data_IF_935383813938
#
_entry.id   IF_935383813938
#
_cell.length_a   1.000
_cell.length_b   1.000
_cell.length_c   1.000
_cell.angle_alpha   90.00
_cell.angle_beta   90.00
_cell.angle_gamma   90.00
#
_symmetry.space_group_name_H-M   'P 1'
#
loop_
_entity.id
_entity.type
_entity.pdbx_description
1 polymer ?
#
# COMPACT_ATOMS: atom_id res chain seq x y z
N UNK A 1 -7.87 12.35 -14.62
CA UNK A 1 -7.38 13.55 -14.41
C UNK A 1 -6.15 13.56 -13.29
N UNK A 2 -5.10 14.27 -13.14
CA UNK A 2 -4.05 13.49 -12.08
C UNK A 2 -3.66 15.61 -11.51
N UNK A 3 -3.38 14.91 -10.48
CA UNK A 3 -2.76 16.21 -9.62
C UNK A 3 -0.90 16.62 -10.16
N UNK A 4 -0.72 17.76 -9.47
CA UNK A 4 0.65 17.93 -9.75
C UNK A 4 1.78 17.00 -9.27
N UNK A 5 1.42 15.89 -8.21
CA UNK A 5 2.32 14.94 -7.81
C UNK A 5 1.81 13.51 -8.75
N UNK A 6 1.14 14.19 -9.78
CA UNK A 6 0.89 12.58 -10.17
C UNK A 6 -0.14 11.81 -10.27
N UNK A 7 -0.68 12.07 -8.85
CA UNK A 7 -1.78 11.18 -8.44
C UNK A 7 -3.06 11.35 -9.13
N UNK A 8 -3.46 10.03 -9.75
CA UNK A 8 -5.11 10.06 -10.82
C UNK A 8 -6.02 10.54 -9.41
N UNK A 9 -6.73 11.81 -8.85
CA UNK A 9 -7.90 12.55 -8.85
C UNK A 9 -8.69 12.58 -9.21
N UNK A 10 -9.37 11.83 -10.49
CA UNK A 10 -11.09 11.69 -11.36
C UNK A 10 -10.60 10.72 -12.03
N UNK A 11 -11.70 9.75 -12.28
CA UNK A 11 -11.87 8.98 -13.47
C UNK A 11 -13.31 8.71 -13.96
N UNK A 12 -13.34 9.20 -15.03
CA UNK A 12 -14.75 9.22 -15.71
C UNK A 12 -15.22 8.22 -16.53
N UNK A 13 -16.44 7.87 -16.23
CA UNK A 13 -16.59 6.32 -16.95
C UNK A 13 -17.72 6.13 -16.84
N UNK A 14 -18.56 5.39 -18.00
CA UNK A 14 -20.04 5.74 -17.92
C UNK A 14 -21.66 6.68 -17.50
N UNK A 15 -21.13 7.47 -17.58
CA UNK A 15 -21.60 8.52 -16.90
C UNK A 15 -21.60 8.95 -15.67
N UNK A 16 -20.53 8.37 -15.01
CA UNK A 16 -19.80 8.49 -13.94
C UNK A 16 -19.12 9.28 -13.38
N UNK A 17 -18.72 9.92 -12.17
CA UNK A 17 -16.98 10.49 -12.00
C UNK A 17 -16.76 10.14 -10.82
N UNK A 18 -15.59 9.07 -10.71
CA UNK A 18 -15.18 8.44 -9.69
C UNK A 18 -14.22 9.58 -9.27
N UNK A 19 -13.88 9.63 -7.57
CA UNK A 19 -13.03 10.16 -7.40
C UNK A 19 -12.22 10.13 -6.45
N UNK A 20 -10.96 10.25 -6.30
CA UNK A 20 -9.49 9.83 -5.39
C UNK A 20 -9.14 10.73 -4.27
N UNK A 21 -9.11 10.69 -3.06
CA UNK A 21 -8.07 11.95 -2.38
C UNK A 21 -7.28 10.58 -1.61
N UNK A 22 -6.24 11.25 -1.58
CA UNK A 22 -4.80 10.74 -1.43
C UNK A 22 -4.16 11.11 0.19
N UNK A 23 -3.74 10.20 0.68
CA UNK A 23 -2.81 10.75 2.02
C UNK A 23 -1.55 10.20 1.88
N UNK A 24 -0.32 10.58 1.45
CA UNK A 24 0.64 10.45 0.63
C UNK A 24 0.61 9.60 -0.46
N UNK A 25 0.79 8.78 -1.13
CA UNK A 25 1.12 8.07 -1.97
C UNK A 25 0.17 6.35 -1.76
N UNK A 26 -1.02 6.51 -0.89
CA UNK A 26 -1.96 5.82 -1.18
C UNK A 26 -3.50 6.35 -1.04
N UNK A 27 -4.18 6.09 -1.34
CA UNK A 27 -5.65 6.19 -1.86
C UNK A 27 -6.38 6.20 -0.40
N UNK A 28 -6.66 7.30 0.12
CA UNK A 28 -7.36 7.27 1.52
C UNK A 28 -9.16 7.60 1.61
N UNK A 29 -9.47 7.88 0.39
CA UNK A 29 -11.40 8.25 0.35
C UNK A 29 -11.29 7.79 -1.20
N UNK A 30 -12.06 7.73 -1.59
CA UNK A 30 -12.91 7.30 -2.71
C UNK A 30 -14.16 7.53 -2.88
N UNK A 31 -15.44 8.15 -3.77
CA UNK A 31 -16.41 8.30 -4.05
C UNK A 31 -16.88 8.53 -5.41
N UNK A 32 -18.01 8.66 -5.58
CA UNK A 32 -18.61 8.82 -6.75
C UNK A 32 -19.83 9.67 -6.50
N UNK A 33 -20.71 9.89 -8.35
CA UNK A 33 -21.35 10.74 -8.43
C UNK A 33 -21.88 10.42 -9.89
N UNK A 34 -22.83 11.11 -10.14
CA UNK A 34 -23.36 10.92 -11.82
C UNK A 34 -22.73 12.36 -12.31
N UNK A 35 -22.09 12.23 -13.64
CA UNK A 35 -21.47 12.96 -14.20
C UNK A 35 -22.76 14.52 -14.71
N UNK A 36 -24.03 13.95 -14.96
CA UNK A 36 -24.77 14.64 -14.80
C UNK A 36 -24.37 15.98 -13.71
N UNK A 37 -24.13 15.66 -12.23
CA UNK A 37 -24.06 16.03 -10.99
C UNK A 37 -22.90 16.76 -10.60
N UNK A 38 -22.28 16.93 -11.61
CA UNK A 38 -20.71 17.65 -11.57
C UNK A 38 -20.72 19.34 -11.71
N UNK A 39 -20.40 20.02 -10.59
CA UNK A 39 -20.39 21.25 -10.45
C UNK A 39 -19.35 21.77 -11.58
N UNK A 40 -20.12 22.96 -11.95
CA UNK A 40 -18.96 24.01 -12.82
C UNK A 40 -18.16 24.77 -12.31
N UNK A 41 -17.28 25.22 -12.48
CA UNK A 41 -16.29 26.15 -12.01
C UNK A 41 -16.70 27.14 -12.35
N UNK A 42 -16.48 28.21 -11.67
CA UNK A 42 -16.92 29.24 -11.50
C UNK A 42 -15.62 30.55 -11.26
N UNK A 43 -15.81 31.42 -11.44
CA UNK A 43 -14.47 32.50 -10.62
C UNK A 43 -15.62 33.52 -10.25
N UNK A 44 -15.43 34.08 -8.48
CA UNK A 44 -16.25 34.92 -8.34
C UNK A 44 -15.96 36.73 -8.75
N UNK A 45 -16.37 37.16 -8.16
CA UNK A 45 -15.99 38.62 -8.53
C UNK A 45 -15.00 39.26 -7.61
N UNK A 46 -14.72 38.30 -6.48
CA UNK A 46 -12.95 38.70 -5.99
C UNK A 46 -12.02 38.09 -7.07
N UNK A 47 -12.38 36.92 -7.89
CA UNK A 47 -10.99 36.64 -8.84
C UNK A 47 -10.65 35.38 -8.28
N UNK A 48 -11.67 34.93 -7.34
CA UNK A 48 -11.51 33.54 -6.63
C UNK A 48 -11.91 32.60 -7.46
N UNK A 49 -11.21 31.07 -8.26
CA UNK A 49 -11.62 30.23 -8.68
C UNK A 49 -12.07 29.27 -7.72
N UNK A 50 -13.41 28.40 -7.67
CA UNK A 50 -14.45 28.21 -7.00
C UNK A 50 -15.41 27.10 -7.46
N UNK A 51 -16.50 26.19 -7.14
CA UNK A 51 -17.34 25.26 -7.82
C UNK A 51 -18.54 25.94 -7.75
N UNK A 52 -19.47 26.18 -8.21
CA UNK A 52 -20.92 26.80 -8.23
C UNK A 52 -22.42 26.14 -7.23
N UNK A 53 -21.57 24.96 -6.77
CA UNK A 53 -22.08 23.91 -5.83
C UNK A 53 -21.55 22.87 -4.97
N UNK A 54 -21.23 22.67 -4.13
CA UNK A 54 -20.66 21.52 -3.26
C UNK A 54 -20.78 20.13 -4.30
N UNK A 55 -19.04 19.85 -4.56
CA UNK A 55 -19.45 18.58 -5.50
C UNK A 55 -19.94 17.48 -4.37
N UNK A 56 -21.01 16.38 -4.86
CA UNK A 56 -21.74 15.27 -4.91
C UNK A 56 -20.98 14.52 -4.14
N UNK A 57 -20.65 13.53 -3.06
CA UNK A 57 -20.41 12.94 -2.49
C UNK A 57 -21.59 11.18 -2.12
N UNK A 58 -21.29 10.30 -3.33
CA UNK A 58 -22.09 9.08 -2.92
C UNK A 58 -21.29 7.84 -3.25
N UNK A 59 -21.00 6.87 -2.00
CA UNK A 59 -20.66 5.65 -2.06
C UNK A 59 -19.17 5.63 -1.31
N UNK A 60 -18.90 6.56 -0.49
CA UNK A 60 -17.95 7.07 0.42
C UNK A 60 -17.10 5.84 0.61
N UNK A 61 -15.82 5.84 0.31
CA UNK A 61 -15.50 4.99 0.89
C UNK A 61 -14.36 4.81 1.25
N UNK A 62 -14.02 4.82 2.58
CA UNK A 62 -12.33 5.29 3.49
C UNK A 62 -11.65 3.79 3.51
N UNK A 63 -10.77 4.03 3.37
CA UNK A 63 -9.59 2.85 2.94
C UNK A 63 -8.90 3.11 3.82
N UNK A 64 -8.11 1.79 5.31
CA UNK A 64 -7.24 1.85 6.37
C UNK A 64 -5.89 1.26 5.88
N UNK A 65 -4.88 1.66 6.04
CA UNK A 65 -3.35 0.95 5.81
C UNK A 65 -2.70 0.95 7.43
N UNK A 66 -1.72 -0.21 7.09
CA UNK A 66 -0.85 -0.33 8.27
C UNK A 66 0.51 0.56 7.79
N UNK A 67 0.70 1.45 9.37
CA UNK A 67 1.62 2.42 9.16
C UNK A 67 2.76 2.41 8.59
N UNK A 68 2.82 3.24 7.73
CA UNK A 68 4.11 3.30 6.58
C UNK A 68 4.20 2.43 5.28
N UNK A 69 2.89 1.94 5.13
CA UNK A 69 2.87 0.83 4.46
C UNK A 69 1.72 1.29 3.01
N UNK A 70 1.76 0.38 2.27
CA UNK A 70 1.01 0.34 1.08
C UNK A 70 -0.05 -0.62 1.30
N UNK A 71 0.00 -1.15 2.52
CA UNK A 71 -1.21 -2.56 2.46
C UNK A 71 -2.13 -2.13 3.15
N UNK A 72 -3.21 -2.24 2.70
CA UNK A 72 -4.90 -2.05 2.99
C UNK A 72 -4.96 -3.38 4.09
N UNK A 73 -5.13 -2.60 5.07
CA UNK A 73 -6.29 -3.39 6.48
C UNK A 73 -7.16 -2.75 6.33
N UNK A 74 -8.28 -2.28 6.03
CA UNK A 74 -9.29 -2.07 6.37
C UNK A 74 -10.56 -1.39 5.56
N UNK A 75 -11.48 -1.14 4.78
CA UNK A 75 -12.27 -0.48 3.97
C UNK A 75 -13.28 -0.04 4.91
N UNK A 76 -13.80 0.85 4.86
CA UNK A 76 -15.56 1.68 5.64
C UNK A 76 -16.15 1.88 4.61
N UNK A 77 -17.04 1.53 4.76
CA UNK A 77 -18.24 2.59 3.74
C UNK A 77 -19.55 2.79 4.59
N UNK A 78 -20.15 4.17 4.94
CA UNK A 78 -20.46 4.15 5.80
C UNK A 78 -20.29 3.90 7.41
N UNK A 79 -21.87 2.81 8.29
CA UNK A 79 -21.20 2.51 9.35
C UNK A 79 -20.36 0.76 9.29
N UNK A 80 -20.22 0.37 8.02
CA UNK A 80 -19.81 -0.77 7.64
C UNK A 80 -18.33 -1.11 7.95
N UNK A 81 -17.70 -1.78 8.67
CA UNK A 81 -16.33 -2.54 8.50
C UNK A 81 -16.29 -3.46 7.85
N UNK A 82 -14.90 -3.23 6.80
CA UNK A 82 -14.47 -4.94 6.80
C UNK A 82 -12.53 -4.84 6.53
N UNK A 83 -12.67 -5.62 7.59
CA UNK A 83 -10.90 -6.49 8.00
C UNK A 83 -10.46 -6.97 6.68
N UNK A 84 -9.13 -6.72 5.98
CA UNK A 84 -8.19 -7.22 4.96
C UNK A 84 -7.48 -7.82 5.46
N UNK A 85 -6.98 -9.03 5.01
CA UNK A 85 -6.08 -10.14 5.32
C UNK A 85 -4.95 -9.69 4.31
N UNK A 86 -4.20 -9.17 4.12
CA UNK A 86 -2.97 -9.23 2.87
C UNK A 86 -1.92 -10.60 2.66
N UNK A 87 -2.03 -11.46 2.01
CA UNK A 87 -0.23 -11.76 1.84
C UNK A 87 1.09 -11.40 2.56
N UNK A 88 2.38 -12.40 1.97
CA UNK A 88 3.26 -11.60 2.67
C UNK A 88 3.98 -10.51 1.89
N UNK A 89 3.32 -10.09 0.52
CA UNK A 89 3.82 -9.03 -0.33
C UNK A 89 2.43 -8.56 -0.60
N UNK A 90 1.66 -8.38 0.54
CA UNK A 90 0.58 -7.21 0.58
C UNK A 90 -0.33 -7.39 0.00
N UNK A 91 -0.50 -8.22 -1.13
CA UNK A 91 -1.56 -8.64 -1.86
C UNK A 91 -3.20 -9.15 -1.04
N UNK A 92 -4.11 -8.04 -1.09
CA UNK A 92 -5.34 -9.03 -0.32
C UNK A 92 -5.34 -10.38 -0.79
N UNK A 93 -5.99 -11.15 0.50
CA UNK A 93 -6.29 -12.43 -0.19
C UNK A 93 -7.72 -12.59 0.74
N UNK A 94 -8.34 -12.04 1.89
CA UNK A 94 -9.62 -12.39 2.56
C UNK A 94 -10.16 -11.16 2.89
N UNK A 95 -11.24 -11.30 2.80
CA UNK A 95 -12.09 -9.64 3.72
C UNK A 95 -13.17 -10.01 4.77
N UNK A 96 -13.25 -9.32 5.39
CA UNK A 96 -14.17 -10.14 6.81
C UNK A 96 -15.17 -8.84 6.67
N UNK A 97 -16.39 -9.36 7.00
CA UNK A 97 -17.24 -8.07 7.91
C UNK A 97 -17.11 -8.22 9.24
N UNK A 98 -18.06 -7.53 10.19
CA UNK A 98 -18.18 -6.78 11.20
C UNK A 98 -18.43 -8.45 12.03
N UNK A 99 -19.36 -9.18 11.53
CA UNK A 99 -19.51 -10.78 12.28
C UNK A 99 -18.71 -11.58 11.88
N UNK A 100 -17.49 -11.48 11.12
CA UNK A 100 -16.41 -12.51 10.84
C UNK A 100 -16.88 -13.36 9.89
N UNK A 101 -17.77 -12.72 8.95
CA UNK A 101 -18.08 -13.72 7.75
C UNK A 101 -16.78 -13.40 6.43
N UNK A 102 -16.61 -14.26 5.65
CA UNK A 102 -16.06 -13.95 5.00
C UNK A 102 -16.80 -13.10 3.45
N UNK A 103 -16.69 -11.87 3.22
CA UNK A 103 -17.14 -11.37 2.26
C UNK A 103 -16.92 -11.69 0.84
N UNK A 104 -15.22 -11.38 0.67
CA UNK A 104 -14.70 -11.05 -0.31
C UNK A 104 -13.21 -12.30 0.23
N UNK A 105 -12.77 -13.32 -1.19
CA UNK A 105 -11.74 -14.08 -1.42
C UNK A 105 -10.87 -13.85 -2.20
N UNK A 106 -9.42 -14.07 -2.78
CA UNK A 106 -9.11 -14.26 -3.82
C UNK A 106 -7.45 -14.96 -4.02
N UNK A 107 -7.35 -15.81 -4.64
CA UNK A 107 -6.22 -15.99 -5.10
C UNK A 107 -5.52 -15.18 -6.25
N UNK A 108 -4.14 -15.14 -6.48
CA UNK A 108 -3.49 -14.30 -7.49
C UNK A 108 -2.35 -15.31 -8.44
N UNK A 109 -2.42 -15.19 -10.17
CA UNK A 109 -1.37 -15.78 -10.56
C UNK A 109 -0.15 -15.17 -10.20
N UNK A 110 0.83 -15.45 -11.37
CA UNK A 110 2.39 -14.93 -11.53
C UNK A 110 2.21 -13.43 -11.86
N UNK A 111 1.42 -12.81 -12.37
CA UNK A 111 1.00 -11.72 -13.21
C UNK A 111 -0.02 -11.14 -12.07
N UNK A 112 -0.26 -11.23 -10.92
CA UNK A 112 -1.25 -10.69 -9.74
C UNK A 112 -2.99 -10.64 -10.71
N UNK A 113 -3.34 -11.64 -11.80
CA UNK A 113 -4.34 -11.80 -12.25
C UNK A 113 -5.26 -12.82 -10.81
N UNK A 114 -6.44 -12.30 -10.33
CA UNK A 114 -7.12 -13.06 -9.86
C UNK A 114 -8.19 -14.10 -9.96
N UNK A 115 -7.18 -15.07 -9.06
CA UNK A 115 -7.77 -16.41 -9.28
C UNK A 115 -8.87 -16.91 -8.26
N UNK A 116 -10.03 -17.86 -8.65
CA UNK A 116 -10.92 -18.42 -7.84
C UNK A 116 -11.96 -17.36 -6.63
N UNK A 117 -11.83 -16.05 -7.46
CA UNK A 117 -12.62 -14.96 -6.41
C UNK A 117 -14.06 -15.43 -6.45
N UNK A 118 -14.47 -15.05 -4.72
CA UNK A 118 -15.66 -15.17 -4.03
C UNK A 118 -15.61 -13.13 -4.19
N UNK A 119 -17.14 -12.92 -4.56
CA UNK A 119 -17.15 -11.79 -4.02
C UNK A 119 -16.82 -10.56 -5.57
N UNK A 120 -17.15 -9.50 -5.80
CA UNK A 120 -16.70 -8.97 -6.58
C UNK A 120 -15.58 -7.90 -6.61
N UNK A 121 -15.05 -8.43 -8.05
CA UNK A 121 -13.50 -7.17 -8.21
C UNK A 121 -13.57 -6.33 -7.94
N UNK A 122 -14.57 -5.40 -7.90
CA UNK A 122 -14.55 -3.70 -7.71
C UNK A 122 -14.89 -4.15 -5.90
N UNK A 123 -15.26 -4.76 -5.28
CA UNK A 123 -15.09 -4.34 -3.86
C UNK A 123 -13.71 -4.36 -3.03
N UNK A 124 -12.55 -4.81 -3.81
CA UNK A 124 -11.57 -5.00 -2.83
C UNK A 124 -10.59 -4.89 -4.59
N UNK A 125 -10.13 -3.68 -5.03
CA UNK A 125 -9.65 -3.12 -6.43
C UNK A 125 -7.87 -3.42 -6.35
N UNK A 126 -7.61 -3.29 -5.22
CA UNK A 126 -6.43 -3.64 -4.94
C UNK A 126 -5.66 -4.96 -5.41
N UNK A 127 -4.59 -5.01 -6.18
CA UNK A 127 -3.56 -5.96 -6.29
C UNK A 127 -2.30 -6.13 -6.04
N UNK A 128 -1.59 -6.46 -7.11
CA UNK A 128 0.18 -6.17 -6.33
C UNK A 128 0.38 -4.82 -5.59
N UNK A 129 1.09 -5.07 -4.61
CA UNK A 129 1.00 -3.62 -3.81
C UNK A 129 1.51 -2.59 -4.81
N UNK A 130 0.69 -0.99 -4.37
CA UNK A 130 0.23 -0.59 -4.91
C UNK A 130 -0.39 -0.17 -6.17
N UNK A 131 -1.00 -1.31 -6.62
CA UNK A 131 -1.93 -1.43 -7.85
C UNK A 131 -3.16 -1.15 -7.65
N UNK A 132 -3.94 -0.37 -8.20
CA UNK A 132 -5.77 -0.54 -8.64
C UNK A 132 -6.20 -0.57 -9.67
N UNK A 133 -6.82 -1.60 -9.94
CA UNK A 133 -7.67 -2.50 -10.90
C UNK A 133 -8.69 -1.31 -11.33
N UNK A 134 -8.42 -0.71 -13.05
CA UNK A 134 -9.68 -0.57 -13.56
C UNK A 134 -10.24 -1.57 -14.46
N UNK A 135 -11.40 -1.84 -13.79
CA UNK A 135 -12.00 -2.90 -14.24
C UNK A 135 -12.95 -3.25 -15.78
N UNK A 136 -12.83 -1.92 -15.65
CA UNK A 136 -13.41 -1.54 -17.38
C UNK A 136 -12.38 -1.73 -18.14
N UNK A 137 -11.06 -1.77 -18.28
CA UNK A 137 -9.90 -1.71 -18.84
C UNK A 137 -9.36 -2.95 -18.86
N UNK A 138 -9.25 -3.68 -17.40
CA UNK A 138 -8.57 -4.65 -17.15
C UNK A 138 -7.32 -4.18 -16.98
N UNK A 139 -6.61 -3.47 -16.77
CA UNK A 139 -5.34 -2.81 -16.62
C UNK A 139 -5.84 -2.29 -15.14
N UNK A 140 -4.33 -2.22 -14.37
CA UNK A 140 -3.95 -1.68 -13.01
C UNK A 140 -3.49 -0.61 -13.13
N UNK A 141 -3.94 0.62 -12.31
CA UNK A 141 -3.12 1.98 -11.94
C UNK A 141 -2.14 1.20 -11.20
N UNK A 142 -1.09 2.11 -11.13
CA UNK A 142 0.13 1.95 -10.52
C UNK A 142 0.80 3.29 -10.25
N UNK A 143 -0.11 4.54 -10.09
CA UNK A 143 1.05 5.42 -9.74
C UNK A 143 1.15 6.04 -11.12
N UNK A 144 2.65 5.82 -11.35
CA UNK A 144 3.47 6.58 -12.92
C UNK A 144 2.83 5.80 -13.59
N UNK A 145 2.72 4.42 -14.10
CA UNK A 145 2.15 3.79 -15.07
C UNK A 145 0.81 2.45 -14.57
N UNK A 146 0.52 2.28 -15.76
CA UNK A 146 -0.10 1.36 -15.96
C UNK A 146 0.08 -0.27 -16.42
N UNK A 147 -0.28 -1.29 -15.46
CA UNK A 147 0.40 -1.93 -15.67
C UNK A 147 -0.93 -3.50 -16.28
N UNK A 148 -0.16 -4.40 -17.35
CA UNK A 148 -1.50 -4.71 -18.25
C UNK A 148 -1.06 -6.63 -17.48
N UNK A 149 -1.85 -7.10 -16.47
CA UNK A 149 -1.61 -8.14 -15.64
C UNK A 149 -2.08 -9.66 -16.89
N UNK A 150 -2.65 -9.36 -18.06
CA UNK A 150 -2.43 -10.69 -19.52
C UNK A 150 -1.16 -10.23 -19.46
N UNK A 151 -0.32 -9.25 -20.17
CA UNK A 151 1.34 -9.91 -20.07
C UNK A 151 2.32 -9.73 -19.53
N UNK A 152 1.52 -8.91 -18.25
CA UNK A 152 3.01 -9.03 -17.10
C UNK A 152 3.89 -7.98 -17.55
N UNK A 153 3.24 -6.68 -17.82
CA UNK A 153 3.98 -6.01 -17.82
C UNK A 153 3.36 -4.40 -18.08
N UNK A 154 4.18 -3.52 -18.00
CA UNK A 154 3.72 -2.31 -17.49
C UNK A 154 3.12 -1.61 -18.93
N UNK A 155 2.75 -1.04 -19.97
CA UNK A 155 1.60 -0.16 -20.87
C UNK A 155 2.40 0.93 -21.82
N UNK A 156 3.24 1.22 -20.69
CA UNK A 156 4.12 2.47 -21.03
C UNK A 156 5.79 2.64 -20.85
N UNK A 157 6.88 3.21 -20.93
CA UNK A 157 8.45 3.39 -20.77
C UNK A 157 8.06 3.85 -19.20
N UNK A 158 9.36 3.64 -18.38
CA UNK A 158 9.51 3.69 -17.39
C UNK A 158 10.12 5.15 -17.30
N UNK A 159 9.37 6.25 -16.84
CA UNK A 159 9.99 7.37 -16.54
C UNK A 159 11.27 7.52 -15.96
N UNK A 160 11.56 6.92 -14.86
CA UNK A 160 13.06 7.01 -14.72
C UNK A 160 14.16 5.49 -15.60
N UNK A 161 13.54 5.73 -16.52
CA UNK A 161 14.36 4.09 -17.52
C UNK A 161 14.97 3.04 -16.78
N UNK A 162 16.55 3.33 -17.42
CA UNK A 162 16.94 1.82 -16.79
C UNK A 162 17.21 2.58 -15.07
N UNK A 163 17.45 3.63 -14.50
CA UNK A 163 17.41 3.88 -12.86
C UNK A 163 16.98 3.14 -12.30
N UNK A 164 15.64 2.50 -12.28
CA UNK A 164 14.89 1.65 -11.68
C UNK A 164 15.74 -0.07 -11.56
N UNK A 165 16.81 0.00 -12.06
CA UNK A 165 17.22 -1.40 -11.95
C UNK A 165 17.03 -2.76 -12.78
N UNK A 166 15.59 -2.15 -13.42
CA UNK A 166 15.24 -3.17 -14.11
C UNK A 166 15.73 -3.25 -16.11
N UNK A 167 16.04 -4.53 -16.09
CA UNK A 167 16.87 -4.31 -17.60
C UNK A 167 16.02 -3.85 -18.40
N UNK A 168 14.32 -4.39 -18.78
CA UNK A 168 13.45 -3.69 -19.41
C UNK A 168 12.48 -2.57 -19.18
N UNK A 169 12.41 -1.24 -19.67
CA UNK A 169 12.30 -0.26 -20.01
C UNK A 169 10.60 -0.59 -19.45
N UNK A 170 10.06 -1.62 -19.65
CA UNK A 170 8.22 -2.18 -19.54
C UNK A 170 8.15 -3.34 -18.44
N UNK A 171 9.25 -3.69 -17.83
CA UNK A 171 8.81 -5.07 -16.76
C UNK A 171 8.46 -4.34 -15.33
N UNK A 172 7.42 -5.34 -14.53
CA UNK A 172 7.25 -5.00 -13.41
C UNK A 172 8.41 -5.06 -12.62
N UNK A 173 8.25 -6.21 -11.92
CA UNK A 173 9.75 -6.73 -11.45
C UNK A 173 10.50 -7.98 -11.84
N UNK A 174 11.51 -8.53 -11.50
CA UNK A 174 11.95 -8.98 -11.88
C UNK A 174 12.01 -10.82 -11.26
N UNK A 175 11.12 -10.82 -10.03
CA UNK A 175 10.76 -12.04 -9.56
C UNK A 175 9.57 -11.62 -8.51
N UNK A 176 8.07 -11.47 -8.88
CA UNK A 176 6.96 -11.29 -8.23
C UNK A 176 6.59 -11.83 -6.99
N UNK A 177 7.45 -12.67 -6.84
CA UNK A 177 7.30 -13.15 -4.87
C UNK A 177 8.26 -12.59 -3.90
N UNK A 178 9.45 -11.44 -4.35
CA UNK A 178 9.95 -11.56 -3.71
C UNK A 178 9.92 -9.75 -3.79
N UNK A 179 9.67 -9.32 -4.68
CA UNK A 179 10.14 -7.72 -5.49
C UNK A 179 8.54 -7.11 -5.38
N UNK A 180 8.13 -5.72 -5.24
CA UNK A 180 7.26 -5.06 -5.30
C UNK A 180 7.86 -3.61 -6.18
N UNK A 181 6.85 -3.23 -6.99
CA UNK A 181 7.02 -1.84 -7.57
C UNK A 181 5.89 -0.88 -7.43
N UNK A 182 5.84 -0.46 -5.88
CA UNK A 182 4.45 0.28 -5.42
C UNK A 182 3.87 1.59 -6.25
N UNK A 183 4.99 2.25 -7.04
CA UNK A 183 4.88 3.76 -7.47
C UNK A 183 5.11 3.48 -8.83
N UNK A 184 5.13 2.16 -9.81
CA UNK A 184 5.12 1.68 -11.00
C UNK A 184 7.08 2.89 -11.82
N UNK A 185 7.58 2.83 -10.44
CA UNK A 185 8.78 3.32 -10.78
C UNK A 185 10.04 2.69 -10.29
N UNK A 186 10.56 1.98 -9.75
CA UNK A 186 11.63 1.41 -9.02
C UNK A 186 11.37 0.13 -8.08
N UNK A 187 11.97 -0.86 -7.95
CA UNK A 187 11.62 -2.30 -7.72
C UNK A 187 12.50 -2.41 -6.14
N UNK A 188 11.56 -2.89 -5.38
CA UNK A 188 11.98 -3.02 -3.99
C UNK A 188 12.06 -4.51 -3.63
N UNK A 189 12.73 -5.11 -2.85
CA UNK A 189 13.05 -6.01 -2.31
C UNK A 189 11.22 -6.33 -1.23
N UNK A 190 11.04 -6.78 -1.11
CA UNK A 190 10.02 -7.49 0.11
C UNK A 190 10.58 -8.66 1.27
N UNK A 191 12.47 -8.44 1.09
CA UNK A 191 12.65 -9.03 2.51
C UNK A 191 12.95 -8.15 3.96
N UNK A 192 13.07 -8.30 4.35
CA UNK A 192 13.13 -8.08 5.93
C UNK A 192 14.20 -7.69 7.21
N UNK A 193 13.94 -6.67 7.41
CA UNK A 193 15.35 -6.46 8.38
C UNK A 193 14.68 -7.64 9.63
N UNK A 194 15.32 -8.46 10.23
CA UNK A 194 15.29 -8.43 11.89
C UNK A 194 16.07 -7.82 12.68
N UNK A 195 15.41 -7.41 13.66
CA UNK A 195 16.03 -7.12 14.88
C UNK A 195 15.56 -6.55 15.89
N UNK A 196 16.33 -6.52 17.16
CA UNK A 196 15.91 -5.83 18.47
C UNK A 196 15.89 -4.84 19.40
N UNK A 197 15.17 -5.18 20.54
CA UNK A 197 15.32 -3.26 21.21
C UNK A 197 15.84 -4.15 22.47
N UNK A 198 17.14 -3.54 22.90
CA UNK A 198 17.35 -3.84 24.70
C UNK A 198 17.30 -2.85 25.07
N UNK A 199 17.34 -3.13 26.20
CA UNK A 199 18.02 -1.94 27.59
C UNK A 199 19.37 -1.67 27.61
N UNK A 200 19.71 -0.56 27.30
CA UNK A 200 21.02 0.34 27.49
C UNK A 200 21.67 -0.49 28.57
N UNK A 201 21.31 -0.99 30.11
CA UNK A 201 22.19 -1.52 30.57
C UNK A 201 22.57 -3.06 30.22
N UNK A 202 21.84 -3.57 29.51
CA UNK A 202 22.00 -5.23 28.66
C UNK A 202 23.32 -5.31 27.79
N UNK A 203 23.48 -4.34 27.18
CA UNK A 203 24.57 -3.50 26.16
C UNK A 203 26.12 -3.13 26.70
N UNK A 204 27.22 -3.93 26.49
CA UNK A 204 28.39 -3.28 26.37
C UNK A 204 29.01 -3.30 25.09
N UNK A 205 29.47 -1.92 24.70
CA UNK A 205 30.49 -1.74 23.76
C UNK A 205 29.81 -1.73 22.52
N UNK A 206 28.48 -1.85 22.39
CA UNK A 206 27.34 -2.11 21.24
C UNK A 206 27.48 -3.55 21.05
N UNK A 207 27.27 -4.46 21.52
CA UNK A 207 27.46 -6.25 22.02
C UNK A 207 26.47 -6.46 23.02
N UNK A 208 25.21 -6.83 22.86
CA UNK A 208 24.40 -7.73 24.39
C UNK A 208 25.19 -8.58 25.07
N UNK A 209 25.38 -8.51 26.28
CA UNK A 209 25.72 -9.12 27.52
C UNK A 209 25.21 -10.66 27.22
N UNK A 210 26.15 -11.59 27.79
CA UNK A 210 26.39 -13.09 27.59
C UNK A 210 24.59 -13.32 28.56
N UNK A 211 23.39 -13.98 27.95
CA UNK A 211 22.46 -14.61 28.29
C UNK A 211 20.84 -12.83 28.40
N UNK A 212 22.00 -11.49 27.89
CA UNK A 212 20.69 -10.32 27.84
C UNK A 212 19.94 -11.05 26.67
N UNK A 213 18.45 -10.95 27.10
CA UNK A 213 17.28 -10.64 25.98
C UNK A 213 16.89 -9.60 25.61
N UNK A 214 16.29 -9.36 24.25
CA UNK A 214 15.85 -8.12 23.81
C UNK A 214 14.30 -8.50 24.64
N UNK A 215 13.66 -7.01 24.98
CA UNK A 215 12.46 -6.99 25.27
C UNK A 215 11.29 -6.72 23.85
N UNK A 216 12.00 -6.69 22.83
CA UNK A 216 11.29 -6.72 21.63
C UNK A 216 12.03 -7.23 20.52
N UNK A 217 11.44 -8.24 19.98
CA UNK A 217 12.09 -8.56 18.39
C UNK A 217 11.02 -8.23 17.18
N UNK A 218 11.80 -7.54 16.07
CA UNK A 218 10.50 -7.09 14.91
C UNK A 218 11.35 -7.23 14.06
N UNK A 219 10.36 -7.23 13.03
CA UNK A 219 10.44 -7.81 11.58
C UNK A 219 10.09 -6.37 10.38
N UNK A 220 10.61 -5.63 9.75
CA UNK A 220 10.37 -4.32 8.56
C UNK A 220 11.03 -4.54 7.44
N UNK A 221 10.76 -3.95 6.13
CA UNK A 221 11.21 -3.73 5.15
C UNK A 221 12.23 -2.59 5.34
N UNK A 222 11.92 -1.71 6.78
CA UNK A 222 13.16 -0.73 7.21
C UNK A 222 13.17 -0.43 8.20
N UNK A 223 13.97 -0.99 9.00
CA UNK A 223 13.93 -1.38 10.32
C UNK A 223 14.65 0.30 10.96
N UNK A 224 15.21 1.12 10.26
CA UNK A 224 15.45 2.66 11.22
C UNK A 224 13.70 3.12 11.09
N UNK A 225 13.22 3.00 9.66
CA UNK A 225 11.99 3.80 9.73
C UNK A 225 10.95 3.10 10.76
N UNK A 226 10.87 1.71 11.10
CA UNK A 226 10.53 1.55 12.21
C UNK A 226 10.72 1.95 13.49
N UNK A 227 12.11 1.70 13.75
CA UNK A 227 12.57 2.38 15.06
C UNK A 227 12.04 3.97 15.58
N UNK A 228 11.88 4.76 14.51
CA UNK A 228 11.35 6.02 14.77
C UNK A 228 9.83 5.81 15.10
N UNK A 229 8.81 5.35 14.33
CA UNK A 229 7.27 4.93 14.92
C UNK A 229 7.36 4.17 16.14
N UNK A 230 8.71 3.10 16.60
CA UNK A 230 8.33 2.85 18.63
C UNK A 230 9.15 3.91 19.00
N UNK A 231 9.99 5.03 18.69
CA UNK A 231 10.03 6.27 19.76
C UNK A 231 9.00 6.95 19.55
N UNK A 232 7.86 7.14 18.74
CA UNK A 232 6.63 8.04 18.64
C UNK A 232 5.64 7.55 19.61
N UNK A 233 5.90 6.07 19.26
CA UNK A 233 4.70 5.48 20.52
C UNK A 233 4.63 5.07 21.72
N UNK A 234 6.34 5.35 22.16
CA UNK A 234 7.26 4.88 23.35
C UNK A 234 7.68 3.43 23.84
N UNK A 235 7.45 2.67 22.88
CA UNK A 235 8.19 1.29 22.56
C UNK A 235 9.37 1.72 22.92
N UNK A 236 10.14 2.53 22.21
CA UNK A 236 11.86 2.79 21.95
C UNK A 236 12.20 4.41 22.48
N UNK A 237 12.79 4.02 23.51
CA UNK A 237 13.82 5.60 24.20
C UNK A 237 15.15 5.37 23.66
N UNK A 238 15.11 6.27 22.84
CA UNK A 238 16.79 6.70 22.44
C UNK A 238 17.49 7.05 23.55
N UNK A 239 17.42 7.24 24.88
CA UNK A 239 17.96 7.83 25.78
C UNK A 239 18.39 6.40 27.03
N UNK A 240 18.07 4.80 26.74
CA UNK A 240 17.73 4.45 27.30
C UNK A 240 17.82 2.65 26.83
N UNK A 241 17.49 2.90 25.38
CA UNK A 241 17.50 1.77 24.60
C UNK A 241 18.43 1.47 24.00
N UNK A 242 18.53 0.34 22.96
CA UNK A 242 19.50 0.17 21.74
C UNK A 242 18.93 -0.60 21.25
N UNK A 243 18.72 -0.50 19.32
CA UNK A 243 18.06 -1.22 18.60
C UNK A 243 19.61 -2.60 18.09
N UNK A 244 19.52 -3.13 17.92
CA UNK A 244 20.28 -4.05 17.02
C UNK A 244 19.62 -4.66 15.99
N UNK A 245 20.40 -4.62 14.65
CA UNK A 245 20.07 -5.38 13.27
C UNK A 245 20.57 -6.98 13.48
N UNK A 246 19.72 -7.78 13.98
CA UNK A 246 19.97 -9.70 13.80
C UNK A 246 20.16 -9.75 12.44
N UNK A 247 19.65 -9.83 11.56
CA UNK A 247 19.68 -9.85 10.23
C UNK A 247 18.88 -8.95 9.44
N UNK A 248 19.82 -8.46 8.49
CA UNK A 248 19.49 -7.39 7.30
C UNK A 248 18.49 -8.00 5.81
N UNK A 249 18.05 -7.96 5.07
CA UNK A 249 17.79 -7.99 3.83
C UNK A 249 17.52 -9.47 3.46
N UNK A 250 16.41 -10.31 5.04
CA UNK A 250 16.24 -11.91 4.46
C UNK A 250 14.89 -11.79 4.09
N UNK A 251 14.61 -13.01 3.62
CA UNK A 251 13.46 -13.65 3.14
C UNK A 251 12.53 -13.63 4.24
N UNK A 252 10.92 -13.02 3.98
CA UNK A 252 9.90 -13.04 5.00
C UNK A 252 9.78 -14.06 5.93
N UNK A 253 10.01 -15.57 5.40
CA UNK A 253 9.01 -16.72 6.19
C UNK A 253 10.57 -16.44 7.32
N UNK A 254 11.73 -16.54 6.85
CA UNK A 254 13.05 -16.90 7.19
C UNK A 254 12.98 -16.12 8.68
N UNK A 255 12.73 -14.35 8.60
CA UNK A 255 12.18 -13.09 9.28
C UNK A 255 11.40 -13.44 10.23
N UNK A 256 10.01 -13.69 10.10
CA UNK A 256 8.86 -14.49 10.96
C UNK A 256 9.43 -15.56 11.48
N UNK A 257 10.31 -16.15 11.46
CA UNK A 257 10.97 -17.51 12.08
C UNK A 257 11.69 -17.07 13.79
N UNK A 258 12.68 -15.43 13.11
CA UNK A 258 12.96 -15.55 14.11
C UNK A 258 12.02 -13.90 15.58
N UNK A 259 10.96 -13.39 15.05
CA UNK A 259 10.45 -13.25 15.46
C UNK A 259 9.28 -13.75 16.37
N UNK A 260 9.12 -15.39 16.59
CA UNK A 260 8.39 -16.07 17.58
C UNK A 260 9.31 -17.17 18.18
N UNK A 261 10.52 -16.48 18.36
CA UNK A 261 11.66 -16.80 19.19
C UNK A 261 11.84 -15.97 20.67
#
# INVERSE_FOLDING_TARGET
RYDALGRRIEKVFDGRVYRYFWDGDVILHEWEYAETDRPNTIVTETGEVTLDRPEPVENLITWVYDSDSYVPTAKIVGDKHYSIVSDYIGRPVQVYDDNGNVVWQADYDIYGNLRNLHGSRQFIPFRQLGQYEDEETGLYYNRFRYYDPKIGNYISQDPIRLASGNPTLYGYVEDCNTQIDPLGLDTFGVNQDVYALYNEVDIVNGIPKKGAKPYYIGISQNSDIRLRQHTSNGRFNPKTDVKKDLHEDIDYAKARAYEQY
#
